data_IF_951351335382
#
_entry.id   IF_951351335382
#
_cell.length_a   1.000
_cell.length_b   1.000
_cell.length_c   1.000
_cell.angle_alpha   90.00
_cell.angle_beta   90.00
_cell.angle_gamma   90.00
#
_symmetry.space_group_name_H-M   'P 1'
#
loop_
_entity.id
_entity.type
_entity.pdbx_description
1 polymer ?
#
# COMPACT_ATOMS: atom_id res chain seq x y z
N UNK A 1 55.22 -6.58 -13.96
CA UNK A 1 53.88 -6.12 -13.84
C UNK A 1 53.18 -6.79 -13.10
N UNK A 2 52.77 -5.91 -12.27
CA UNK A 2 51.70 -6.68 -11.45
C UNK A 2 49.86 -6.06 -11.60
N UNK A 3 48.93 -6.66 -11.87
CA UNK A 3 47.50 -6.68 -11.79
C UNK A 3 47.19 -6.75 -10.45
N UNK A 4 46.46 -6.00 -9.64
CA UNK A 4 46.21 -6.43 -8.34
C UNK A 4 44.77 -7.03 -8.62
N UNK A 5 44.78 -8.54 -8.60
CA UNK A 5 43.21 -8.86 -8.34
C UNK A 5 42.35 -8.06 -7.11
N UNK A 6 41.36 -7.43 -7.60
CA UNK A 6 40.45 -6.64 -7.14
C UNK A 6 39.43 -7.87 -6.16
N UNK A 7 39.40 -7.33 -4.61
CA UNK A 7 39.07 -7.66 -3.69
C UNK A 7 37.62 -7.33 -4.22
N UNK A 8 36.53 -8.12 -4.64
CA UNK A 8 35.15 -7.99 -4.57
C UNK A 8 34.39 -7.80 -3.47
N UNK A 9 34.26 -7.01 -2.92
CA UNK A 9 33.18 -6.54 -1.71
C UNK A 9 31.57 -6.84 -1.84
N UNK A 10 30.84 -8.16 -1.25
CA UNK A 10 30.01 -7.87 -1.35
C UNK A 10 28.88 -7.33 -0.58
N UNK A 11 28.53 -6.20 -0.88
CA UNK A 11 27.76 -5.63 0.00
C UNK A 11 26.48 -6.03 0.19
N UNK A 12 25.96 -6.45 1.79
CA UNK A 12 24.63 -6.91 1.87
C UNK A 12 23.85 -5.44 1.90
N UNK A 13 23.04 -5.54 1.32
CA UNK A 13 21.97 -4.31 1.02
C UNK A 13 20.89 -5.05 1.96
N UNK A 14 20.74 -4.57 3.30
CA UNK A 14 19.70 -4.38 4.39
C UNK A 14 18.64 -3.20 3.71
N UNK A 15 17.50 -3.38 2.86
CA UNK A 15 16.62 -2.43 3.10
C UNK A 15 15.81 -2.65 4.34
N UNK A 16 15.52 -1.38 4.99
CA UNK A 16 14.53 -1.41 5.99
C UNK A 16 13.50 -0.76 5.11
N UNK A 17 12.12 -1.69 5.54
CA UNK A 17 10.89 -0.91 5.06
C UNK A 17 10.51 -0.58 6.01
N UNK A 18 10.62 0.85 6.28
CA UNK A 18 10.03 2.05 6.53
C UNK A 18 9.08 2.26 6.02
N UNK A 19 7.80 1.99 6.50
CA UNK A 19 6.35 2.35 6.15
C UNK A 19 6.44 3.73 6.02
N UNK A 20 6.54 4.70 4.96
CA UNK A 20 6.65 6.06 5.11
C UNK A 20 5.80 6.03 5.35
N UNK A 21 5.49 6.92 6.60
CA UNK A 21 4.70 8.01 7.27
C UNK A 21 3.82 9.50 6.09
N UNK A 22 2.54 8.65 5.44
CA UNK A 22 2.21 9.59 4.36
C UNK A 22 0.77 10.53 5.19
N UNK A 23 1.15 11.91 5.49
CA UNK A 23 0.45 12.54 5.92
C UNK A 23 -1.00 12.56 5.31
N UNK A 24 -1.23 11.97 4.00
CA UNK A 24 -2.66 12.01 3.63
C UNK A 24 -3.72 10.98 4.25
N UNK A 25 -2.76 10.01 5.06
CA UNK A 25 -3.68 8.81 5.48
C UNK A 25 -3.93 9.49 7.45
N UNK A 26 -3.57 10.87 7.79
CA UNK A 26 -3.86 11.14 8.69
C UNK A 26 -4.59 12.61 8.95
N UNK A 27 -5.23 12.75 7.82
CA UNK A 27 -6.66 13.66 7.58
C UNK A 27 -7.79 13.77 8.12
N UNK A 28 -8.12 12.59 9.07
CA UNK A 28 -9.29 11.54 8.83
C UNK A 28 -10.40 11.56 7.92
N UNK A 29 -11.93 12.35 7.73
CA UNK A 29 -12.79 12.37 7.03
C UNK A 29 -11.91 13.33 5.85
N UNK A 30 -11.36 14.20 5.33
CA UNK A 30 -10.60 14.87 4.64
C UNK A 30 -9.85 14.37 3.95
N UNK A 31 -9.18 13.29 4.19
CA UNK A 31 -8.26 12.52 3.34
C UNK A 31 -8.69 12.24 2.13
N UNK A 32 -8.17 12.33 0.92
CA UNK A 32 -8.80 11.52 -0.40
C UNK A 32 -8.59 9.79 0.30
N UNK A 33 -9.57 9.85 -0.30
CA UNK A 33 -9.82 8.27 -0.63
C UNK A 33 -8.19 7.31 -0.62
N UNK A 34 -7.93 6.26 -0.29
CA UNK A 34 -7.01 5.00 -0.33
C UNK A 34 -7.72 3.85 0.24
N UNK A 35 -6.93 2.74 0.05
CA UNK A 35 -7.35 1.32 0.29
C UNK A 35 -7.19 1.30 2.05
N UNK A 36 -8.05 0.49 2.55
CA UNK A 36 -7.33 0.59 3.86
C UNK A 36 -6.52 -0.46 4.17
N UNK A 37 -5.59 -0.74 4.98
CA UNK A 37 -4.63 -2.29 5.16
C UNK A 37 -6.02 -3.51 5.48
N UNK A 38 -5.27 -4.50 5.12
CA UNK A 38 -5.56 -5.55 5.40
C UNK A 38 -5.36 -6.73 6.30
N UNK A 39 -6.04 -6.06 7.56
CA UNK A 39 -5.35 -6.32 9.14
C UNK A 39 -5.85 -7.92 9.23
N UNK A 40 -6.71 -8.50 8.47
CA UNK A 40 -6.48 -10.18 8.69
C UNK A 40 -6.34 -10.79 7.48
N UNK A 41 -5.26 -10.26 6.63
CA UNK A 41 -4.74 -11.11 5.04
C UNK A 41 -5.33 -11.96 4.38
N UNK A 42 -6.76 -11.28 4.68
CA UNK A 42 -7.94 -11.93 3.68
C UNK A 42 -7.59 -11.72 2.08
N UNK A 43 -7.74 -12.47 0.94
CA UNK A 43 -8.08 -12.03 -0.12
C UNK A 43 -9.26 -11.39 -0.45
N UNK A 44 -9.42 -10.00 -1.40
CA UNK A 44 -10.30 -9.30 -1.74
C UNK A 44 -11.05 -10.27 -2.95
N UNK A 45 -10.34 -11.18 -3.43
CA UNK A 45 -10.69 -11.81 -4.69
C UNK A 45 -11.62 -12.88 -4.48
N UNK A 46 -12.67 -13.05 -5.09
CA UNK A 46 -13.74 -14.32 -5.02
C UNK A 46 -12.78 -15.68 -5.18
N UNK A 47 -13.69 -16.49 -4.33
CA UNK A 47 -12.77 -17.84 -4.07
C UNK A 47 -12.81 -18.90 -4.92
N UNK A 48 -11.59 -19.59 -5.46
CA UNK A 48 -11.93 -20.74 -6.52
C UNK A 48 -12.88 -21.05 -6.63
N UNK A 49 -13.56 -20.82 -7.87
CA UNK A 49 -14.34 -22.20 -8.04
C UNK A 49 -16.15 -21.15 -7.28
N UNK A 50 -15.90 -20.03 -6.97
CA UNK A 50 -17.05 -19.43 -6.79
C UNK A 50 -17.11 -17.85 -7.63
N UNK A 51 -18.31 -17.50 -7.71
CA UNK A 51 -18.53 -16.36 -8.50
C UNK A 51 -19.73 -15.67 -7.85
N UNK A 52 -19.13 -14.29 -7.94
CA UNK A 52 -19.96 -13.61 -7.10
C UNK A 52 -21.59 -12.84 -8.30
N UNK A 53 -22.44 -13.33 -7.38
CA UNK A 53 -24.02 -13.01 -8.79
C UNK A 53 -24.52 -11.58 -8.06
N UNK A 54 -24.59 -11.20 -6.48
CA UNK A 54 -24.92 -10.09 -6.42
C UNK A 54 -23.91 -8.81 -5.39
N UNK A 55 -24.00 -7.56 -5.79
CA UNK A 55 -22.95 -6.88 -4.54
C UNK A 55 -24.20 -5.56 -4.66
N UNK A 56 -24.00 -4.80 -3.60
CA UNK A 56 -24.30 -3.78 -2.44
C UNK A 56 -23.42 -2.85 -2.36
N UNK A 57 -23.31 -1.73 -2.61
CA UNK A 57 -22.33 -0.68 -1.91
C UNK A 57 -23.46 0.74 -1.81
N UNK A 58 -22.68 0.98 -0.50
CA UNK A 58 -22.86 2.45 0.26
C UNK A 58 -21.22 3.41 -0.23
N UNK A 59 -21.41 4.13 -0.82
CA UNK A 59 -20.72 5.19 -0.92
C UNK A 59 -20.58 6.35 -0.33
N UNK A 60 -19.73 7.03 0.27
CA UNK A 60 -19.73 8.49 1.25
C UNK A 60 -19.27 9.31 -0.46
N UNK A 61 -20.08 10.72 -0.52
CA UNK A 61 -19.51 11.64 -1.41
C UNK A 61 -17.83 11.86 -1.95
N UNK A 62 -17.40 12.27 -2.90
CA UNK A 62 -15.99 12.39 -2.90
C UNK A 62 -15.41 13.65 -2.53
N UNK A 63 -14.23 13.99 -2.52
CA UNK A 63 -13.55 14.79 -1.97
C UNK A 63 -14.43 15.91 -2.41
N UNK A 64 -14.52 17.14 -1.65
CA UNK A 64 -15.55 18.84 -1.43
C UNK A 64 -14.62 19.64 -0.84
N UNK A 65 -14.91 21.13 -1.15
CA UNK A 65 -14.74 22.10 -0.41
C UNK A 65 -15.25 22.54 1.00
N UNK A 66 -14.48 22.71 1.64
CA UNK A 66 -15.38 23.43 2.80
C UNK A 66 -16.66 23.61 3.04
N UNK A 67 -16.96 23.40 4.10
CA UNK A 67 -18.87 24.13 4.16
C UNK A 67 -18.79 25.57 4.13
N UNK A 68 -19.69 26.79 4.18
CA UNK A 68 -20.11 27.60 4.33
C UNK A 68 -19.48 28.25 5.74
#
# INVERSE_FOLDING_TARGET
MLVPARFILTALVVSTVAESFDPLQHLGGNSPWFSGPNVNNISPDAPQGCRVDQAGFTSRHGSRYPDP
#
